data_IF_181659193784
#
_entry.id   IF_181659193784
#
_cell.length_a   1.000
_cell.length_b   1.000
_cell.length_c   1.000
_cell.angle_alpha   90.00
_cell.angle_beta   90.00
_cell.angle_gamma   90.00
#
_symmetry.space_group_name_H-M   'P 1'
#
loop_
_entity.id
_entity.type
_entity.pdbx_description
1 polymer ?
#
# COMPACT_ATOMS: atom_id res chain seq x y z
N UNK A 1 -0.95 -5.24 -11.82
CA UNK A 1 -2.36 -4.89 -11.69
C UNK A 1 -2.92 -3.74 -12.84
N UNK A 2 -4.07 -3.45 -13.32
CA UNK A 2 -4.52 -2.98 -14.15
C UNK A 2 -4.98 -1.28 -13.03
N UNK A 3 -4.49 -0.75 -13.37
CA UNK A 3 -4.98 0.92 -13.26
C UNK A 3 -4.32 2.03 -14.57
N UNK A 4 -4.85 2.98 -14.66
CA UNK A 4 -5.05 4.00 -15.65
C UNK A 4 -4.56 3.83 -16.56
N UNK A 5 -5.74 2.63 -17.00
CA UNK A 5 -5.98 2.10 -18.59
C UNK A 5 -4.25 1.40 -18.92
N UNK A 6 -3.61 0.33 -17.92
CA UNK A 6 -2.73 -0.14 -17.80
C UNK A 6 -2.00 -0.81 -16.77
N UNK A 7 -1.38 -2.36 -17.31
CA UNK A 7 -1.21 -3.09 -16.72
C UNK A 7 0.43 -2.71 -15.81
N UNK A 8 0.31 -2.61 -14.67
CA UNK A 8 1.94 -2.32 -13.85
C UNK A 8 2.09 -3.58 -13.01
N UNK A 9 3.54 -3.55 -12.90
CA UNK A 9 3.64 -4.42 -11.92
C UNK A 9 3.53 -3.72 -10.53
N UNK A 10 3.11 -4.55 -9.54
CA UNK A 10 2.51 -4.19 -8.14
C UNK A 10 3.19 -4.81 -6.90
N UNK A 11 3.38 -4.62 -6.27
CA UNK A 11 3.71 -5.16 -5.05
C UNK A 11 2.65 -6.00 -4.36
N UNK A 12 2.75 -6.89 -3.43
CA UNK A 12 1.78 -7.56 -2.64
C UNK A 12 2.41 -7.58 -1.39
N UNK A 13 1.95 -6.88 -0.23
CA UNK A 13 2.73 -6.69 1.03
C UNK A 13 2.23 -7.43 2.09
N UNK A 14 2.68 -8.20 2.92
CA UNK A 14 1.72 -9.16 3.76
C UNK A 14 1.85 -7.85 5.08
N UNK A 15 0.71 -7.14 5.45
CA UNK A 15 0.52 -6.29 6.22
C UNK A 15 1.31 -6.69 7.73
N UNK A 16 1.45 -7.59 8.34
CA UNK A 16 2.19 -8.10 9.33
C UNK A 16 3.49 -7.94 9.26
N UNK A 17 3.90 -8.05 8.19
CA UNK A 17 5.34 -7.67 7.81
C UNK A 17 5.92 -6.01 7.77
N UNK A 18 5.23 -5.34 7.63
CA UNK A 18 5.24 -3.92 7.31
C UNK A 18 5.55 -3.41 9.24
N UNK A 19 6.74 -2.77 9.37
CA UNK A 19 7.16 -2.00 10.17
C UNK A 19 6.98 -0.24 9.96
N UNK A 20 6.54 -0.12 11.52
CA UNK A 20 6.79 1.41 11.91
C UNK A 20 8.13 2.34 10.89
N UNK A 21 7.70 3.42 9.92
CA UNK A 21 8.56 4.24 9.35
C UNK A 21 8.79 3.61 7.73
N UNK A 22 8.37 1.88 7.10
CA UNK A 22 8.25 1.84 6.17
C UNK A 22 7.23 3.03 5.49
N UNK A 23 7.64 2.92 4.41
CA UNK A 23 7.17 3.89 3.09
C UNK A 23 6.82 3.27 1.81
N UNK A 24 6.09 3.32 0.87
CA UNK A 24 5.95 2.99 -0.34
C UNK A 24 4.67 3.88 -1.22
N UNK A 25 5.26 3.52 -2.49
CA UNK A 25 3.77 4.26 -3.25
C UNK A 25 3.38 3.60 -4.13
N UNK A 26 1.93 3.51 -4.15
CA UNK A 26 1.15 2.76 -5.39
C UNK A 26 1.60 2.80 -6.93
N UNK A 27 1.05 2.05 -7.71
CA UNK A 27 0.26 1.04 -7.20
C UNK A 27 1.01 -0.11 -6.17
N UNK A 28 -0.07 -0.49 -5.45
CA UNK A 28 0.06 -1.65 -4.56
C UNK A 28 -0.73 -2.37 -4.02
N UNK A 29 -1.03 -3.66 -3.21
CA UNK A 29 -1.49 -4.23 -2.61
C UNK A 29 -1.33 -4.72 -1.33
N UNK A 30 -1.87 -4.42 0.14
CA UNK A 30 -1.55 -4.78 1.18
C UNK A 30 -2.74 -5.63 2.23
N UNK A 31 -1.74 -7.11 1.96
CA UNK A 31 -3.12 -8.13 2.47
C UNK A 31 -2.63 -7.85 4.41
N UNK A 32 -3.35 -9.07 4.39
CA UNK A 32 -4.10 -8.85 5.92
C UNK A 32 -5.23 -10.04 6.39
N UNK A 33 -5.71 -10.60 7.24
CA UNK A 33 -6.36 -11.53 7.42
C UNK A 33 -7.86 -11.28 7.33
N UNK A 34 -8.05 -10.09 7.64
CA UNK A 34 -9.40 -9.30 7.58
C UNK A 34 -9.87 -8.37 6.59
N UNK A 35 -8.67 -8.02 5.63
CA UNK A 35 -9.13 -7.12 4.71
C UNK A 35 -7.69 -6.99 3.19
N UNK A 36 -8.28 -6.14 2.57
CA UNK A 36 -6.78 -6.11 1.81
C UNK A 36 -6.86 -4.46 1.07
N UNK A 37 -6.18 -3.79 1.48
CA UNK A 37 -6.21 -2.47 0.99
C UNK A 37 -5.34 -2.55 -0.14
N UNK A 38 -5.88 -1.33 -1.21
CA UNK A 38 -5.06 -1.36 -2.45
C UNK A 38 -5.10 0.16 -2.26
N UNK A 39 -3.32 0.26 -2.64
CA UNK A 39 -3.26 1.48 -3.17
C UNK A 39 -3.20 2.19 -4.08
N UNK A 40 -3.55 3.12 -4.39
CA UNK A 40 -3.66 3.63 -6.14
C UNK A 40 -1.75 4.00 -6.29
N UNK A 41 -2.35 4.53 -8.11
CA UNK A 41 -0.56 5.13 -8.33
C UNK A 41 -0.71 6.28 -7.67
N UNK A 42 -1.75 7.49 -7.44
CA UNK A 42 -1.66 8.65 -6.78
C UNK A 42 -1.42 8.79 -5.57
N UNK A 43 -1.08 7.70 -4.88
CA UNK A 43 -0.84 8.04 -3.35
C UNK A 43 0.31 6.98 -2.95
N UNK A 44 0.53 7.82 -1.88
CA UNK A 44 1.44 7.05 -0.90
C UNK A 44 1.35 6.29 -0.01
N UNK A 45 1.73 5.67 0.70
CA UNK A 45 1.67 4.70 2.11
C UNK A 45 2.88 4.99 2.96
N UNK A 46 2.64 4.89 4.14
CA UNK A 46 2.98 5.02 5.60
C UNK A 46 2.77 4.20 6.34
N UNK A 47 3.96 3.86 7.13
CA UNK A 47 3.71 3.33 9.05
C UNK A 47 3.79 3.93 9.87
N UNK A 48 2.93 4.40 10.77
CA UNK A 48 3.46 5.20 11.69
C UNK A 48 3.76 4.49 12.87
N UNK A 49 4.03 4.90 13.71
CA UNK A 49 4.86 4.36 14.98
C UNK A 49 3.60 3.97 15.96
N UNK A 50 2.12 4.02 15.70
CA UNK A 50 0.96 3.12 16.47
C UNK A 50 0.98 1.85 15.47
N UNK A 51 1.71 1.92 13.77
CA UNK A 51 1.12 0.44 13.37
C UNK A 51 -0.27 0.90 12.31
N UNK A 52 -0.77 2.13 11.95
CA UNK A 52 -1.69 2.70 11.16
C UNK A 52 -0.62 2.30 9.88
N UNK A 53 -1.60 2.21 8.58
CA UNK A 53 -1.21 2.32 7.41
C UNK A 53 -1.49 3.71 7.21
N UNK A 54 -1.06 5.28 6.92
CA UNK A 54 -2.02 5.95 6.26
C UNK A 54 -1.50 6.14 4.94
N UNK A 55 -2.59 6.81 4.23
CA UNK A 55 -2.69 6.94 2.94
C UNK A 55 -2.84 8.64 2.28
N UNK A 56 -1.89 8.96 1.44
CA UNK A 56 -2.08 10.25 1.41
C UNK A 56 -2.27 10.17 -0.12
N UNK A 57 -2.73 11.69 -0.44
CA UNK A 57 -2.93 11.78 -1.78
C UNK A 57 -2.11 12.66 -2.60
N UNK A 58 -1.27 12.50 -3.23
CA UNK A 58 -0.03 13.12 -4.07
C UNK A 58 -1.17 13.75 -5.17
#
# INVERSE_FOLDING_TARGET
>A
MFVADAWREAPVYARGRLQPGDRFQGPALVTEYSATTFVPHDFSARIDGFRNLLLHQE
#
